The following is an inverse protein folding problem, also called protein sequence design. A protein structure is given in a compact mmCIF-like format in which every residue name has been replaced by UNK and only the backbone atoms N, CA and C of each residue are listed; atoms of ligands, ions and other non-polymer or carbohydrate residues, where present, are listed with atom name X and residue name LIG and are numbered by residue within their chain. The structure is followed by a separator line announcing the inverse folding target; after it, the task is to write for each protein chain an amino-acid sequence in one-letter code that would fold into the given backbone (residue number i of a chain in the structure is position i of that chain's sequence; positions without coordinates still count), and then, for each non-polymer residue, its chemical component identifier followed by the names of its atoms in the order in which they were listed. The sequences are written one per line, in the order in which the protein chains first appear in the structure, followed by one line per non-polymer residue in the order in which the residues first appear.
data_IF_615397452089
#
_entry.id   IF_615397452089
#
_cell.length_a   1.000
_cell.length_b   1.000
_cell.length_c   1.000
_cell.angle_alpha   90.00
_cell.angle_beta   90.00
_cell.angle_gamma   90.00
#
_symmetry.space_group_name_H-M   'P 1'
#
loop_
_entity.id
_entity.type
_entity.pdbx_description
1 polymer ?
#
# COMPACT_ATOMS: atom_id res chain seq x y z
N UNK A 1 44.76 -36.81 13.56
CA UNK A 1 44.01 -35.90 12.89
C UNK A 1 44.53 -34.08 12.55
N UNK A 2 44.73 -34.72 11.45
CA UNK A 2 45.09 -33.38 10.89
C UNK A 2 43.78 -32.46 9.68
N UNK A 3 43.14 -30.84 10.14
CA UNK A 3 42.73 -30.54 9.65
C UNK A 3 43.07 -29.75 8.88
N UNK A 4 42.68 -29.81 7.06
CA UNK A 4 43.17 -28.99 6.38
C UNK A 4 42.93 -27.53 6.29
N UNK A 5 43.71 -26.22 6.60
CA UNK A 5 43.32 -25.25 6.17
C UNK A 5 43.03 -24.76 4.33
N UNK A 6 42.16 -24.09 4.43
CA UNK A 6 41.98 -24.42 2.69
C UNK A 6 42.00 -22.59 2.65
N UNK A 7 42.52 -22.04 2.37
CA UNK A 7 43.55 -20.90 1.84
C UNK A 7 42.46 -20.35 0.55
N UNK A 8 41.29 -19.74 0.60
CA UNK A 8 40.29 -19.21 -0.54
C UNK A 8 40.98 -17.45 -0.02
N UNK A 9 41.84 -17.14 -1.03
CA UNK A 9 41.82 -15.87 -1.64
C UNK A 9 40.38 -14.94 -2.14
N UNK A 10 39.86 -14.58 -1.68
CA UNK A 10 39.07 -13.15 -2.02
C UNK A 10 39.15 -12.91 -3.18
N UNK A 11 39.34 -12.88 -4.68
CA UNK A 11 39.57 -11.92 -6.02
C UNK A 11 38.76 -10.80 -6.03
N UNK A 12 38.93 -9.38 -5.80
CA UNK A 12 38.09 -8.19 -5.60
C UNK A 12 37.25 -8.23 -7.27
N UNK A 13 36.11 -7.72 -7.26
CA UNK A 13 35.78 -7.22 -8.63
C UNK A 13 36.50 -6.21 -8.82
N UNK A 14 36.98 -6.29 -10.45
CA UNK A 14 37.45 -4.87 -10.78
C UNK A 14 35.83 -4.41 -11.37
N UNK A 15 35.73 -3.07 -10.76
CA UNK A 15 35.33 -2.16 -11.06
C UNK A 15 35.05 -1.72 -12.56
N UNK A 16 34.39 -2.37 -13.52
CA UNK A 16 34.41 -1.57 -15.08
C UNK A 16 33.94 -0.44 -15.16
N UNK A 17 34.03 0.71 -14.89
CA UNK A 17 33.56 1.95 -14.89
C UNK A 17 33.40 1.89 -17.04
N UNK A 18 31.98 1.67 -16.91
CA UNK A 18 30.89 1.67 -18.24
C UNK A 18 31.08 3.47 -18.37
N UNK A 19 31.54 4.20 -18.98
CA UNK A 19 31.04 5.63 -19.43
C UNK A 19 30.19 4.94 -20.60
N UNK A 20 28.86 5.62 -20.15
CA UNK A 20 28.32 5.42 -21.13
C UNK A 20 28.00 6.70 -21.82
N UNK A 21 28.76 6.87 -22.78
CA UNK A 21 28.58 8.21 -23.38
C UNK A 21 27.69 7.89 -24.33
N UNK A 22 25.89 9.35 -23.95
CA UNK A 22 24.94 9.32 -24.45
C UNK A 22 25.27 9.67 -25.74
N UNK A 23 25.26 8.95 -26.47
CA UNK A 23 25.59 9.55 -28.40
C UNK A 23 23.76 9.39 -28.32
N UNK A 24 23.94 11.06 -28.78
CA UNK A 24 22.62 11.33 -29.77
C UNK A 24 22.30 11.22 -30.88
N UNK A 25 21.45 9.78 -31.56
CA UNK A 25 21.49 10.53 -33.35
C UNK A 25 21.46 11.63 -33.50
N UNK A 26 22.17 12.29 -34.64
CA UNK A 26 22.54 13.32 -35.11
C UNK A 26 21.77 12.46 -36.29
N UNK A 27 20.27 12.96 -36.77
CA UNK A 27 19.65 12.78 -37.75
C UNK A 27 18.01 12.09 -37.87
N UNK A 28 17.61 13.71 -37.49
CA UNK A 28 16.23 13.38 -37.60
C UNK A 28 15.62 14.65 -38.03
N UNK A 29 15.84 15.25 -39.27
CA UNK A 29 14.95 16.17 -40.08
C UNK A 29 13.92 16.01 -40.08
N UNK A 30 12.90 17.25 -39.81
CA UNK A 30 11.96 17.56 -40.12
C UNK A 30 10.77 16.47 -39.05
N UNK A 31 10.51 16.82 -38.23
CA UNK A 31 8.65 17.23 -37.65
C UNK A 31 8.82 18.16 -36.71
N UNK A 32 8.89 19.74 -36.86
CA UNK A 32 8.09 20.50 -36.11
C UNK A 32 7.44 20.99 -35.65
N UNK A 33 6.38 20.05 -34.99
CA UNK A 33 5.08 20.20 -34.75
C UNK A 33 4.56 19.37 -33.40
N UNK A 34 5.27 18.26 -32.73
CA UNK A 34 5.04 17.77 -31.61
C UNK A 34 5.98 17.71 -30.23
N UNK A 35 6.69 18.62 -30.73
CA UNK A 35 8.20 18.67 -29.46
C UNK A 35 7.32 19.14 -27.73
N UNK A 36 6.43 20.09 -28.42
CA UNK A 36 5.77 19.84 -26.74
C UNK A 36 5.02 19.39 -25.90
N UNK A 37 4.41 18.00 -26.86
CA UNK A 37 3.24 17.08 -25.98
C UNK A 37 4.05 15.80 -25.52
N UNK A 38 5.18 15.50 -25.85
CA UNK A 38 6.05 13.97 -25.47
C UNK A 38 6.37 14.95 -23.85
N UNK A 39 7.05 16.28 -23.20
CA UNK A 39 7.37 15.86 -22.20
C UNK A 39 6.10 16.82 -20.83
N UNK A 40 4.95 17.27 -21.45
CA UNK A 40 3.88 17.29 -21.07
C UNK A 40 3.09 16.03 -20.48
N UNK A 41 2.92 15.07 -21.54
CA UNK A 41 2.32 13.52 -20.94
C UNK A 41 2.97 12.90 -20.45
N UNK A 42 4.74 12.92 -20.20
CA UNK A 42 5.39 12.27 -18.95
C UNK A 42 5.38 12.93 -17.70
N UNK A 43 4.70 14.56 -18.11
CA UNK A 43 4.51 15.24 -16.46
C UNK A 43 3.05 14.29 -15.69
N UNK A 44 2.41 14.66 -16.44
CA UNK A 44 1.10 13.71 -16.47
C UNK A 44 1.12 12.13 -15.28
N UNK A 45 1.92 11.36 -16.61
CA UNK A 45 1.60 9.76 -16.32
C UNK A 45 2.74 10.03 -14.85
N UNK A 46 3.53 11.04 -14.23
CA UNK A 46 4.38 11.10 -13.01
C UNK A 46 3.62 11.94 -12.02
N UNK A 47 2.53 12.46 -12.52
CA UNK A 47 1.62 12.83 -11.67
C UNK A 47 0.23 12.02 -11.13
N UNK A 48 -0.23 10.81 -12.14
CA UNK A 48 -0.85 9.78 -11.77
C UNK A 48 -0.40 8.70 -10.76
N UNK A 49 1.15 8.33 -11.73
CA UNK A 49 1.65 7.74 -10.63
C UNK A 49 1.93 8.26 -9.22
N UNK A 50 2.10 9.45 -8.84
CA UNK A 50 2.20 10.19 -7.27
C UNK A 50 0.61 10.38 -6.86
N UNK A 51 -0.15 10.44 -7.54
CA UNK A 51 -1.52 10.16 -7.03
C UNK A 51 -2.02 8.54 -6.36
N UNK A 52 -1.66 8.21 -7.16
CA UNK A 52 -1.97 6.50 -6.93
C UNK A 52 -1.57 5.98 -5.87
N UNK A 53 -0.05 5.95 -5.69
CA UNK A 53 0.87 5.91 -4.64
C UNK A 53 0.12 6.62 -3.35
N UNK A 54 -0.41 8.17 -3.39
CA UNK A 54 -0.84 9.00 -2.28
C UNK A 54 -2.07 7.75 -1.62
N UNK A 55 -3.14 7.50 -3.04
CA UNK A 55 -4.49 6.73 -2.38
C UNK A 55 -3.80 5.32 -1.90
N UNK A 56 -2.79 4.58 -1.81
CA UNK A 56 -2.68 3.39 -1.54
C UNK A 56 -2.50 3.80 -0.36
N UNK A 57 -0.99 4.91 0.27
CA UNK A 57 -0.88 4.98 1.56
C UNK A 57 -2.26 5.39 2.20
N UNK A 58 -3.04 6.20 1.89
CA UNK A 58 -4.01 6.81 2.87
C UNK A 58 -4.84 5.41 2.87
N UNK A 59 -5.16 4.38 2.42
CA UNK A 59 -5.62 3.32 2.34
C UNK A 59 -4.80 2.77 3.40
N UNK A 60 -3.83 2.66 3.15
CA UNK A 60 -3.08 1.84 4.67
C UNK A 60 -3.10 2.31 6.17
N UNK A 61 -2.76 3.42 5.86
CA UNK A 61 -3.92 4.29 7.25
C UNK A 61 -5.00 4.07 7.55
N UNK A 62 -5.78 3.80 6.98
CA UNK A 62 -7.27 3.46 7.32
C UNK A 62 -7.13 1.89 8.00
N UNK A 63 -6.65 1.61 7.01
CA UNK A 63 -6.37 -0.21 7.20
C UNK A 63 -6.29 -0.60 8.87
N UNK A 64 -5.00 0.75 9.26
CA UNK A 64 -4.21 0.83 10.33
C UNK A 64 -4.99 0.79 11.34
N UNK A 65 -5.83 1.96 11.25
CA UNK A 65 -7.06 2.26 12.32
C UNK A 65 -8.26 1.86 12.32
N UNK A 66 -8.60 0.23 11.01
CA UNK A 66 -9.54 0.36 11.30
C UNK A 66 -9.31 -1.45 12.18
N UNK A 67 -8.02 -1.72 11.85
CA UNK A 67 -7.20 -2.76 12.75
C UNK A 67 -6.76 -2.72 14.68
N UNK A 68 -6.94 -1.52 14.57
CA UNK A 68 -6.53 -1.35 16.09
C UNK A 68 -7.97 -0.43 16.42
N UNK A 69 -8.71 -0.50 15.94
CA UNK A 69 -10.17 -0.36 16.26
C UNK A 69 -10.85 -1.90 16.71
N UNK A 70 -10.62 -2.52 15.76
CA UNK A 70 -10.93 -4.01 16.10
C UNK A 70 -10.08 -4.62 17.20
N UNK A 71 -9.17 -4.47 17.40
CA UNK A 71 -8.56 -4.82 18.53
C UNK A 71 -8.95 -4.01 20.21
N UNK A 72 -8.94 -2.51 19.65
CA UNK A 72 -9.76 -1.98 20.65
C UNK A 72 -11.14 -2.65 20.77
N UNK A 73 -12.06 -2.97 20.42
CA UNK A 73 -13.43 -3.68 20.51
C UNK A 73 -13.26 -4.75 21.01
N UNK A 74 -11.99 -5.59 20.61
CA UNK A 74 -12.15 -7.04 21.33
C UNK A 74 -11.91 -6.85 23.48
N UNK A 75 -11.09 -5.84 23.12
CA UNK A 75 -10.59 -5.06 25.05
C UNK A 75 -12.28 -4.56 25.38
N UNK A 76 -12.72 -4.16 24.64
CA UNK A 76 -13.96 -3.63 25.32
C UNK A 76 -14.99 -4.94 25.77
N UNK A 77 -14.99 -5.55 25.33
CA UNK A 77 -16.01 -6.95 24.96
C UNK A 77 -15.26 -7.38 26.52
N UNK A 78 -14.17 -7.83 26.25
CA UNK A 78 -13.41 -8.40 27.51
C UNK A 78 -14.12 -7.89 28.86
N UNK A 79 -13.88 -6.37 28.69
CA UNK A 79 -14.36 -5.32 29.39
C UNK A 79 -16.10 -4.88 29.99
N UNK A 80 -16.62 -5.90 29.20
CA UNK A 80 -18.25 -6.16 29.46
C UNK A 80 -19.34 -5.18 28.36
N UNK A 81 -18.75 -4.27 27.62
CA UNK A 81 -19.04 -3.51 26.74
C UNK A 81 -18.41 -2.76 25.94
N UNK A 82 -18.70 -2.77 24.64
CA UNK A 82 -18.13 -2.01 23.22
C UNK A 82 -18.78 -0.61 23.42
N UNK A 83 -17.49 0.21 23.78
CA UNK A 83 -17.26 2.00 22.93
C UNK A 83 -18.48 2.08 21.78
N UNK A 84 -19.38 2.90 21.97
CA UNK A 84 -20.06 3.27 20.86
C UNK A 84 -19.52 4.09 20.04
N UNK A 85 -18.23 5.25 20.28
CA UNK A 85 -17.42 5.89 19.59
C UNK A 85 -16.70 5.33 18.59
N UNK A 86 -16.11 4.14 18.87
CA UNK A 86 -15.24 2.67 18.15
C UNK A 86 -16.37 2.25 17.45
N UNK A 87 -17.16 1.46 17.15
CA UNK A 87 -18.43 1.16 16.78
C UNK A 87 -18.54 2.10 15.67
N UNK A 88 -18.59 3.71 15.87
CA UNK A 88 -18.91 4.40 15.11
C UNK A 88 -17.62 4.41 13.76
N UNK A 89 -16.46 4.92 14.64
CA UNK A 89 -15.72 5.14 13.59
C UNK A 89 -14.82 3.92 12.98
N UNK A 90 -15.24 2.69 13.77
CA UNK A 90 -15.58 1.43 12.75
C UNK A 90 -15.94 1.23 11.22
N UNK A 91 -17.08 1.66 11.18
CA UNK A 91 -18.37 1.73 10.52
C UNK A 91 -18.05 2.54 9.38
N UNK A 92 -17.44 3.73 9.77
CA UNK A 92 -16.83 5.04 8.61
C UNK A 92 -15.61 4.66 7.96
N UNK A 93 -15.00 4.09 8.71
CA UNK A 93 -13.68 3.24 8.27
C UNK A 93 -13.85 2.14 7.29
N UNK A 94 -14.30 0.92 7.97
CA UNK A 94 -15.22 -0.32 6.70
C UNK A 94 -15.64 0.35 5.30
N UNK A 95 -16.33 1.37 5.17
CA UNK A 95 -17.12 1.58 4.06
C UNK A 95 -15.89 2.51 3.14
N UNK A 96 -14.91 2.86 3.25
CA UNK A 96 -13.57 3.53 2.89
C UNK A 96 -12.78 2.52 2.59
N UNK A 97 -12.54 1.53 2.59
CA UNK A 97 -11.38 0.39 2.69
C UNK A 97 -11.52 -0.22 1.67
N UNK A 98 -12.44 -0.19 0.28
CA UNK A 98 -11.65 -0.76 -0.92
C UNK A 98 -10.94 0.02 -1.78
N UNK A 99 -10.86 1.41 -1.72
CA UNK A 99 -10.32 2.09 -2.80
C UNK A 99 -8.66 2.02 -2.93
N UNK A 100 -8.22 0.95 -3.11
CA UNK A 100 -7.03 0.94 -2.97
C UNK A 100 -6.62 0.34 -4.89
N UNK A 101 -5.72 1.34 -5.51
CA UNK A 101 -5.27 0.93 -6.47
C UNK A 101 -4.31 -0.62 -7.24
N UNK A 102 -3.25 -0.55 -5.99
CA UNK A 102 -2.68 -2.05 -6.16
C UNK A 102 -3.50 -2.72 -5.90
N UNK A 103 -3.91 -3.97 -6.72
CA UNK A 103 -4.45 -5.25 -6.14
C UNK A 103 -4.24 -5.91 -5.31
N UNK A 104 -3.34 -6.17 -4.09
CA UNK A 104 -2.65 -7.07 -3.51
C UNK A 104 -2.82 -6.07 -2.17
N UNK A 105 -2.83 -5.01 -2.40
CA UNK A 105 -3.14 -3.98 -1.14
C UNK A 105 -4.80 -3.93 -1.11
N UNK A 106 -5.35 -4.23 -1.95
CA UNK A 106 -7.05 -4.47 -2.26
C UNK A 106 -7.95 -5.79 -1.93
N UNK A 107 -7.11 -6.70 -2.02
CA UNK A 107 -7.51 -7.83 -1.44
C UNK A 107 -7.24 -8.16 -0.10
N UNK A 108 -6.28 -7.49 0.77
CA UNK A 108 -5.66 -7.20 2.08
C UNK A 108 -6.67 -6.38 2.64
N UNK A 109 -7.28 -5.62 2.32
CA UNK A 109 -8.02 -4.33 2.77
C UNK A 109 -9.49 -5.00 2.58
N UNK A 110 -10.08 -5.61 1.62
CA UNK A 110 -11.17 -6.32 1.70
C UNK A 110 -11.83 -7.09 2.76
N UNK A 111 -10.65 -8.15 3.28
CA UNK A 111 -10.76 -9.21 4.33
C UNK A 111 -10.68 -8.25 5.60
N UNK A 112 -10.00 -6.84 5.74
CA UNK A 112 -10.38 -6.42 6.69
C UNK A 112 -11.85 -5.77 6.85
N UNK A 113 -12.19 -5.35 6.10
CA UNK A 113 -13.59 -4.73 6.11
C UNK A 113 -14.30 -5.96 6.02
N UNK A 114 -14.08 -6.78 5.46
CA UNK A 114 -15.27 -7.92 5.61
C UNK A 114 -15.24 -8.05 7.49
N UNK A 115 -14.10 -8.23 7.98
CA UNK A 115 -13.99 -8.87 9.16
C UNK A 115 -14.93 -7.01 10.35
N UNK A 116 -14.37 -6.21 9.87
CA UNK A 116 -14.86 -4.84 10.40
C UNK A 116 -16.61 -5.26 10.06
N UNK A 117 -17.14 -5.41 9.16
CA UNK A 117 -18.58 -5.28 8.93
C UNK A 117 -19.34 -6.78 9.66
N UNK A 118 -18.70 -7.98 9.76
CA UNK A 118 -19.09 -8.69 10.35
C UNK A 118 -19.17 -8.50 11.94
N UNK A 119 -18.20 -8.04 12.53
CA UNK A 119 -18.32 -7.42 13.88
C UNK A 119 -19.32 -6.51 13.98
N UNK A 120 -19.27 -5.37 13.36
CA UNK A 120 -20.83 -4.53 13.57
C UNK A 120 -21.98 -5.28 13.29
N UNK A 121 -22.26 -6.45 12.23
CA UNK A 121 -22.98 -7.00 12.10
C UNK A 121 -23.51 -7.64 13.62
N UNK A 122 -22.66 -8.48 14.31
CA UNK A 122 -23.06 -9.13 15.17
C UNK A 122 -23.35 -8.65 16.28
N UNK A 123 -22.99 -6.95 16.14
CA UNK A 123 -23.81 -5.93 17.54
C UNK A 123 -24.87 -5.85 17.37
N UNK A 124 -25.36 -5.37 15.87
CA UNK A 124 -26.34 -4.88 15.83
C UNK A 124 -27.17 -6.15 15.94
N UNK A 125 -26.90 -7.40 16.05
CA UNK A 125 -27.80 -8.52 16.41
C UNK A 125 -27.97 -8.83 17.66
N UNK A 126 -26.98 -8.40 18.17
CA UNK A 126 -26.81 -8.78 19.75
C UNK A 126 -27.52 -7.28 20.21
N UNK A 127 -27.52 -6.41 19.94
CA UNK A 127 -28.79 -4.90 20.67
C UNK A 127 -30.13 -5.28 20.37
N UNK A 128 -30.53 -5.84 19.24
CA UNK A 128 -32.16 -6.44 19.12
C UNK A 128 -32.44 -7.26 19.79
N UNK A 129 -31.58 -8.40 20.18
CA UNK A 129 -32.10 -9.90 21.06
C UNK A 129 -32.28 -9.40 22.37
N UNK A 130 -31.42 -7.98 23.32
CA UNK A 130 -31.97 -7.86 24.78
C UNK A 130 -33.39 -7.01 24.76
N UNK A 131 -34.43 -7.96 25.84
CA UNK A 131 -35.69 -7.46 25.76
C UNK A 131 -35.52 -5.78 26.78
#
# INVERSE_FOLDING_TARGET
MRIGAINGSPAAPRRASRGGTFALPAEAKETAANGAAAPAAGLLALQDAASIAGDDERARRRAAAALDDLRGLQLDLLGGAPDPARLARLTALADGLDAAADPALREALGGIALRARLELARRRGASASRP
#
